data_IF_224657876146
#
_entry.id   IF_224657876146
#
_cell.length_a   1.000
_cell.length_b   1.000
_cell.length_c   1.000
_cell.angle_alpha   90.00
_cell.angle_beta   90.00
_cell.angle_gamma   90.00
#
_symmetry.space_group_name_H-M   'P 1'
#
loop_
_entity.id
_entity.type
_entity.pdbx_description
1 polymer ?
#
# COMPACT_ATOMS: atom_id res chain seq x y z
N UNK A 1 -14.40 18.16 -50.74
CA UNK A 1 -15.69 16.58 -49.81
C UNK A 1 -14.79 15.52 -49.52
N UNK A 2 -14.13 15.96 -48.08
CA UNK A 2 -13.94 16.52 -47.39
C UNK A 2 -14.96 15.60 -46.31
N UNK A 3 -13.83 15.47 -45.42
CA UNK A 3 -14.38 14.52 -43.76
C UNK A 3 -14.15 13.13 -43.84
N UNK A 4 -13.40 12.34 -42.73
CA UNK A 4 -12.85 12.84 -41.71
C UNK A 4 -12.03 12.12 -40.79
N UNK A 5 -10.41 12.68 -40.52
CA UNK A 5 -10.16 12.41 -39.19
C UNK A 5 -9.87 10.90 -38.82
N UNK A 6 -9.18 9.74 -39.28
CA UNK A 6 -7.65 10.40 -38.14
C UNK A 6 -8.22 9.91 -36.60
N UNK A 7 -8.26 8.45 -36.27
CA UNK A 7 -8.06 8.08 -35.06
C UNK A 7 -6.81 7.95 -34.32
N UNK A 8 -6.53 9.17 -34.04
CA UNK A 8 -5.12 9.22 -33.19
C UNK A 8 -5.67 9.75 -31.62
N UNK A 9 -5.83 8.26 -31.41
CA UNK A 9 -6.05 8.28 -29.81
C UNK A 9 -4.86 8.47 -29.04
N UNK A 10 -4.20 10.01 -29.24
CA UNK A 10 -3.15 10.39 -28.94
C UNK A 10 -3.12 9.64 -27.22
N UNK A 11 -3.22 8.78 -27.20
CA UNK A 11 -2.79 8.16 -25.00
C UNK A 11 -1.63 9.17 -24.70
N UNK A 12 -2.00 10.74 -24.52
CA UNK A 12 -1.39 11.64 -23.95
C UNK A 12 -0.83 10.86 -22.46
N UNK A 13 0.17 10.58 -22.08
CA UNK A 13 1.09 9.96 -21.20
C UNK A 13 1.50 11.61 -20.98
N UNK A 14 0.12 12.16 -19.99
CA UNK A 14 0.62 13.34 -19.44
C UNK A 14 1.68 12.94 -18.14
N UNK A 15 2.69 13.17 -17.99
CA UNK A 15 3.73 12.88 -16.82
C UNK A 15 3.63 13.95 -15.79
N UNK A 16 2.28 13.65 -14.96
CA UNK A 16 1.90 13.55 -14.00
C UNK A 16 1.11 13.05 -13.47
N UNK A 17 1.71 11.66 -13.31
CA UNK A 17 0.99 10.51 -12.32
C UNK A 17 1.63 10.84 -10.95
N UNK A 18 0.77 11.52 -10.25
CA UNK A 18 0.65 11.59 -8.92
C UNK A 18 0.20 9.96 -8.29
N UNK A 19 1.06 10.09 -7.36
CA UNK A 19 0.99 8.28 -6.71
C UNK A 19 -0.23 7.92 -6.29
N UNK A 20 -1.15 8.46 -5.89
CA UNK A 20 -2.79 8.27 -5.72
C UNK A 20 -3.63 7.87 -7.17
N UNK A 21 -3.28 8.49 -8.41
CA UNK A 21 -3.45 8.25 -10.09
C UNK A 21 -2.80 6.85 -10.12
N UNK A 22 -1.56 6.53 -9.24
CA UNK A 22 -0.84 4.77 -9.94
C UNK A 22 -1.64 4.11 -9.18
N UNK A 23 -1.88 4.31 -7.95
CA UNK A 23 -2.54 3.64 -7.33
C UNK A 23 -3.90 3.14 -7.50
N UNK A 24 -4.89 4.33 -8.16
CA UNK A 24 -6.03 3.70 -8.52
C UNK A 24 -6.07 3.25 -9.94
N UNK A 25 -4.90 3.06 -10.65
CA UNK A 25 -4.83 2.51 -12.11
C UNK A 25 -4.50 0.78 -11.48
N UNK A 26 -3.69 0.70 -10.88
CA UNK A 26 -2.96 -0.48 -9.85
C UNK A 26 -4.42 -1.44 -9.62
N UNK A 27 -5.42 -0.59 -8.91
CA UNK A 27 -6.72 -1.14 -7.99
C UNK A 27 -7.64 -1.25 -9.37
N UNK A 28 -7.72 -0.95 -10.00
CA UNK A 28 -9.01 -1.33 -11.27
C UNK A 28 -8.24 -1.31 -12.81
N UNK A 29 -6.57 -2.42 -12.43
CA UNK A 29 -6.51 -2.54 -13.57
C UNK A 29 -6.81 -4.51 -13.31
N UNK A 30 -7.00 -5.25 -14.63
CA UNK A 30 -7.64 -6.75 -14.55
C UNK A 30 -6.65 -7.64 -13.56
N UNK A 31 -5.18 -7.11 -13.63
CA UNK A 31 -4.13 -7.94 -12.56
C UNK A 31 -4.69 -8.28 -11.04
N UNK A 32 -6.13 -7.73 -10.81
CA UNK A 32 -6.70 -8.21 -9.55
C UNK A 32 -5.92 -7.63 -8.37
N UNK A 33 -5.30 -6.85 -7.85
CA UNK A 33 -5.01 -6.43 -6.77
C UNK A 33 -6.02 -5.19 -5.90
N UNK A 34 -6.68 -6.27 -5.00
CA UNK A 34 -8.14 -6.10 -4.15
C UNK A 34 -7.68 -5.04 -3.24
N UNK A 35 -6.46 -4.77 -2.44
CA UNK A 35 -6.02 -3.81 -1.52
C UNK A 35 -4.27 -3.27 -1.82
N UNK A 36 -4.22 -1.83 -1.34
CA UNK A 36 -2.49 -2.04 -1.25
C UNK A 36 -1.93 -1.40 0.05
N UNK A 37 -0.77 -0.88 0.58
CA UNK A 37 -0.40 -0.39 1.69
C UNK A 37 0.89 -1.64 2.35
N UNK A 38 0.95 -1.56 3.37
CA UNK A 38 2.47 -1.69 4.35
C UNK A 38 2.08 -2.62 4.88
N UNK A 39 3.26 -3.67 5.01
CA UNK A 39 3.14 -4.53 5.86
C UNK A 39 4.10 -4.35 7.25
N UNK A 40 3.95 -4.17 8.39
CA UNK A 40 4.81 -4.04 9.40
C UNK A 40 5.17 -4.69 10.42
N UNK A 41 6.35 -4.90 10.42
CA UNK A 41 7.22 -6.12 11.56
C UNK A 41 7.14 -5.39 12.80
N UNK A 42 6.95 -6.44 14.01
CA UNK A 42 7.04 -5.91 15.54
C UNK A 42 7.55 -6.63 15.82
N UNK A 43 9.33 -5.83 16.18
CA UNK A 43 10.37 -6.80 15.90
C UNK A 43 10.80 -6.72 17.49
N UNK A 44 9.75 -6.00 18.13
CA UNK A 44 10.27 -5.60 19.84
C UNK A 44 9.43 -5.65 20.90
N UNK A 45 9.39 -6.90 22.20
CA UNK A 45 8.23 -7.24 22.85
C UNK A 45 8.28 -6.38 23.83
N UNK A 46 8.04 -5.81 24.90
CA UNK A 46 8.08 -5.34 26.20
C UNK A 46 7.36 -4.16 26.61
N UNK A 47 6.24 -4.67 27.54
CA UNK A 47 5.13 -3.44 28.33
C UNK A 47 5.89 -2.30 28.22
N UNK A 48 7.10 -1.59 28.15
CA UNK A 48 7.50 -0.59 27.43
C UNK A 48 7.71 0.17 26.28
N UNK A 49 7.17 -1.09 25.10
CA UNK A 49 7.30 -0.75 23.74
C UNK A 49 5.70 -1.02 23.39
N UNK A 50 4.78 -1.51 24.03
CA UNK A 50 3.69 -1.59 23.73
C UNK A 50 2.95 -0.18 23.86
N UNK A 51 3.00 0.58 24.38
CA UNK A 51 2.34 2.17 24.00
C UNK A 51 3.26 2.74 23.18
N UNK A 52 4.38 2.77 22.70
CA UNK A 52 4.78 3.65 21.14
C UNK A 52 4.59 2.55 20.38
N UNK A 53 4.29 1.50 20.23
CA UNK A 53 3.82 0.56 18.90
C UNK A 53 2.10 0.90 18.48
N UNK A 54 1.54 0.92 19.66
CA UNK A 54 0.25 1.62 19.12
C UNK A 54 0.18 2.75 18.68
N UNK A 55 0.54 3.60 18.97
CA UNK A 55 1.21 5.14 18.68
C UNK A 55 1.75 5.13 17.46
N UNK A 56 2.97 4.56 16.94
CA UNK A 56 3.16 4.33 15.75
C UNK A 56 2.11 3.83 14.40
N UNK A 57 1.64 2.98 14.71
CA UNK A 57 0.46 2.45 13.92
C UNK A 57 -0.91 3.26 13.68
N UNK A 58 -1.13 4.07 14.98
CA UNK A 58 -2.08 5.22 14.85
C UNK A 58 -1.63 5.96 13.94
N UNK A 59 -0.39 6.75 14.22
CA UNK A 59 -0.14 7.79 13.68
C UNK A 59 0.34 7.07 11.75
N UNK A 60 0.95 5.94 11.32
CA UNK A 60 0.90 6.40 10.31
C UNK A 60 -0.43 5.79 9.61
N UNK A 61 -1.45 5.15 9.89
CA UNK A 61 -2.78 5.18 9.56
C UNK A 61 -3.60 6.67 9.51
N UNK A 62 -3.04 7.55 10.21
CA UNK A 62 -3.26 8.77 10.18
C UNK A 62 -3.25 9.78 9.39
N UNK A 63 -1.31 9.52 9.19
CA UNK A 63 -0.72 10.15 8.39
C UNK A 63 -0.73 9.77 7.04
N UNK A 64 -1.03 8.37 6.44
CA UNK A 64 -1.33 8.40 5.45
C UNK A 64 -3.09 8.55 4.90
N UNK A 65 -3.95 8.44 5.71
CA UNK A 65 -5.20 9.22 5.10
C UNK A 65 -4.97 10.63 4.72
N UNK A 66 -3.88 11.10 5.61
CA UNK A 66 -3.89 12.74 5.52
C UNK A 66 -3.37 13.11 4.23
N UNK A 67 -2.37 12.28 4.14
CA UNK A 67 -1.64 12.51 2.43
C UNK A 67 -2.27 12.41 1.42
N UNK A 68 -3.12 11.52 1.41
CA UNK A 68 -4.37 10.84 0.32
C UNK A 68 -5.33 11.81 0.21
N UNK A 69 -6.13 12.62 1.40
CA UNK A 69 -6.90 13.71 1.44
C UNK A 69 -6.47 14.68 0.39
N UNK A 70 -4.82 14.95 0.11
CA UNK A 70 -4.71 16.05 -0.80
C UNK A 70 -4.72 15.50 -2.02
N UNK A 71 -5.04 14.58 -2.54
CA UNK A 71 -5.07 14.37 -4.11
C UNK A 71 -6.27 14.42 -4.52
N UNK A 72 -6.60 14.58 -5.80
CA UNK A 72 -7.99 14.48 -6.52
C UNK A 72 -9.02 13.68 -6.01
N UNK A 73 -10.04 14.06 -5.88
CA UNK A 73 -11.44 13.25 -4.59
C UNK A 73 -11.54 11.66 -4.84
N UNK A 74 -11.59 11.92 -6.45
CA UNK A 74 -11.63 10.17 -6.71
C UNK A 74 -10.51 9.07 -6.72
N UNK A 75 -9.36 9.74 -6.99
CA UNK A 75 -8.13 9.27 -7.21
C UNK A 75 -7.90 8.73 -5.30
N UNK A 76 -7.86 9.76 -4.38
CA UNK A 76 -7.51 10.11 -2.96
C UNK A 76 -8.66 9.08 -2.68
N UNK A 77 -9.70 8.88 -2.68
CA UNK A 77 -10.68 8.01 -1.86
C UNK A 77 -10.78 6.83 -2.35
N UNK A 78 -9.93 6.27 -3.61
CA UNK A 78 -10.00 4.96 -4.40
C UNK A 78 -9.02 4.39 -3.55
N UNK A 79 -7.86 5.06 -3.64
CA UNK A 79 -6.59 4.80 -2.57
C UNK A 79 -7.03 4.22 -1.65
N UNK A 80 -7.88 5.23 -0.51
CA UNK A 80 -8.10 5.29 0.67
C UNK A 80 -8.62 3.85 1.20
N UNK A 81 -10.01 3.85 0.18
CA UNK A 81 -10.95 2.77 0.67
C UNK A 81 -10.37 1.07 0.36
N UNK A 82 -9.05 1.06 0.12
CA UNK A 82 -8.01 0.16 -0.10
C UNK A 82 -6.97 -0.13 0.76
N UNK A 83 -6.79 0.88 1.01
CA UNK A 83 -5.53 0.86 2.06
C UNK A 83 -5.60 0.21 3.31
N UNK A 84 -4.77 -1.15 3.62
CA UNK A 84 -4.57 -1.90 4.33
C UNK A 84 -3.35 -1.82 5.06
N UNK A 85 -2.98 -1.55 6.33
CA UNK A 85 -2.14 -1.51 7.28
C UNK A 85 -2.47 -2.79 7.69
N UNK A 86 -1.16 -4.04 7.02
CA UNK A 86 -1.29 -5.17 7.73
C UNK A 86 -0.05 -5.45 8.90
N UNK A 87 -0.21 -5.83 10.05
CA UNK A 87 0.90 -6.27 11.30
C UNK A 87 1.30 -7.35 11.38
N UNK A 88 2.38 -7.46 11.39
CA UNK A 88 3.34 -9.71 11.58
C UNK A 88 3.78 -9.20 13.19
N UNK A 89 2.80 -9.86 13.84
CA UNK A 89 3.00 -9.79 15.15
C UNK A 89 3.22 -11.20 15.63
N UNK A 90 4.34 -11.64 16.04
CA UNK A 90 4.93 -12.92 16.52
C UNK A 90 6.16 -12.95 17.40
N UNK A 91 6.31 -12.78 19.08
CA UNK A 91 6.94 -12.61 19.40
C UNK A 91 8.06 -13.95 19.63
N UNK A 92 7.57 -14.97 19.46
CA UNK A 92 8.51 -16.20 19.47
C UNK A 92 9.32 -16.09 18.22
N UNK A 93 9.19 -15.76 16.95
CA UNK A 93 10.16 -15.56 15.61
C UNK A 93 10.55 -14.10 15.50
N UNK A 94 10.21 -13.23 16.02
CA UNK A 94 10.47 -11.88 15.80
C UNK A 94 11.35 -11.00 17.01
N UNK A 95 10.80 -11.34 18.32
CA UNK A 95 11.62 -10.25 18.86
C UNK A 95 13.07 -10.56 19.52
N UNK A 96 14.01 -9.47 19.19
CA UNK A 96 14.57 -9.35 19.40
C UNK A 96 15.81 -9.23 17.71
N UNK A 97 14.25 -9.94 16.68
CA UNK A 97 15.47 -10.35 15.59
C UNK A 97 16.08 -9.30 14.35
N UNK A 98 16.49 -9.58 13.61
CA UNK A 98 17.56 -8.93 12.70
C UNK A 98 16.74 -8.84 11.54
N UNK A 99 16.91 -7.28 10.56
CA UNK A 99 16.54 -7.05 9.31
C UNK A 99 16.07 -8.24 8.40
N UNK A 100 17.16 -8.82 8.63
CA UNK A 100 17.41 -10.32 7.79
C UNK A 100 16.21 -11.30 7.63
N UNK A 101 16.21 -11.62 9.26
CA UNK A 101 15.00 -12.53 9.59
C UNK A 101 13.54 -11.76 8.78
N UNK A 102 14.10 -10.68 9.29
CA UNK A 102 12.12 -10.33 8.80
C UNK A 102 12.21 -9.96 7.44
N UNK A 103 13.02 -9.64 6.60
CA UNK A 103 13.10 -10.09 5.35
C UNK A 103 12.67 -11.61 4.68
N UNK A 104 13.43 -12.10 5.09
CA UNK A 104 13.36 -14.08 4.82
C UNK A 104 11.85 -14.47 5.33
N UNK A 105 11.38 -13.59 6.40
CA UNK A 105 9.77 -14.04 6.40
C UNK A 105 8.82 -13.10 5.60
N UNK A 106 8.97 -12.03 5.12
CA UNK A 106 8.43 -11.42 4.32
C UNK A 106 8.08 -11.74 3.09
N UNK A 107 9.44 -12.54 2.47
CA UNK A 107 9.06 -13.16 1.18
C UNK A 107 8.27 -14.67 1.74
N UNK A 108 8.53 -15.19 2.45
CA UNK A 108 7.67 -16.46 3.04
C UNK A 108 6.36 -16.08 2.78
N UNK A 109 6.17 -14.76 3.88
CA UNK A 109 4.67 -14.25 3.96
C UNK A 109 3.62 -13.72 2.36
N UNK A 110 4.91 -13.06 1.62
CA UNK A 110 4.49 -12.60 -0.07
C UNK A 110 3.75 -13.72 -0.61
N UNK A 111 4.26 -14.80 -0.89
CA UNK A 111 4.11 -15.73 -1.51
C UNK A 111 2.76 -16.26 -1.26
N UNK A 112 2.49 -16.27 -0.07
CA UNK A 112 1.28 -16.94 0.55
C UNK A 112 0.17 -16.02 0.62
N UNK A 113 0.53 -14.53 0.62
CA UNK A 113 -0.45 -13.58 0.67
C UNK A 113 -1.43 -13.30 -1.01
N UNK A 114 -0.34 -13.68 -1.90
CA UNK A 114 -0.75 -13.71 -3.22
C UNK A 114 -1.35 -15.04 -3.38
N UNK A 115 -1.12 -15.82 -3.23
CA UNK A 115 -1.73 -17.31 -3.15
C UNK A 115 -3.24 -17.21 -2.57
N UNK A 116 -3.60 -16.23 -1.41
CA UNK A 116 -4.64 -16.04 -1.04
C UNK A 116 -5.98 -15.10 -1.52
N UNK A 117 -5.20 -14.05 -2.60
CA UNK A 117 -5.55 -13.39 -3.17
C UNK A 117 -6.21 -14.12 -4.47
#
# INVERSE_FOLDING_TARGET
>A
MDREHSDSIGHHDNNNDNTATRLRRLLESDEGHSTWGSVIYRCIYSPDSDRPWSRLLDALKRYTREALQRYRHDDGATALSKFTLTTIEDSTLLDGSTTHVAREHFRAWSSEAIARE
#
